data_IF_812653806416
#
_entry.id   IF_812653806416
#
_cell.length_a   1.000
_cell.length_b   1.000
_cell.length_c   1.000
_cell.angle_alpha   90.00
_cell.angle_beta   90.00
_cell.angle_gamma   90.00
#
_symmetry.space_group_name_H-M   'P 1'
#
loop_
_entity.id
_entity.type
_entity.pdbx_description
1 polymer ?
#
# COMPACT_ATOMS: atom_id res chain seq x y z
N UNK A 1 26.80 23.45 -39.20
CA UNK A 1 26.83 22.86 -40.11
C UNK A 1 27.29 21.29 -38.90
N UNK A 2 26.02 21.15 -38.38
CA UNK A 2 26.07 19.47 -38.75
C UNK A 2 27.03 18.32 -38.03
N UNK A 3 26.66 17.38 -37.46
CA UNK A 3 25.60 16.02 -37.40
C UNK A 3 26.33 15.57 -36.80
N UNK A 4 25.41 14.26 -35.95
CA UNK A 4 25.53 13.12 -35.71
C UNK A 4 26.50 12.35 -35.58
N UNK A 5 26.66 11.39 -34.04
CA UNK A 5 25.89 10.37 -34.13
C UNK A 5 26.54 8.91 -34.27
N UNK A 6 26.45 7.81 -33.30
CA UNK A 6 26.94 6.59 -33.69
C UNK A 6 27.77 6.51 -32.04
N UNK A 7 27.72 5.24 -31.10
CA UNK A 7 26.92 4.18 -31.23
C UNK A 7 26.86 3.41 -30.24
N UNK A 8 25.20 3.44 -29.54
CA UNK A 8 24.66 2.58 -28.39
C UNK A 8 25.55 1.42 -28.04
N UNK A 9 25.38 1.05 -27.23
CA UNK A 9 24.92 -0.34 -26.37
C UNK A 9 24.75 0.17 -24.70
N UNK A 10 23.60 0.58 -24.06
CA UNK A 10 22.75 -0.25 -24.09
C UNK A 10 23.01 -1.64 -23.01
N UNK A 11 21.92 -1.86 -22.17
CA UNK A 11 22.01 -2.93 -20.70
C UNK A 11 23.64 -2.69 -19.88
N UNK A 12 23.33 -3.27 -18.46
CA UNK A 12 22.02 -3.95 -17.98
C UNK A 12 21.30 -3.05 -17.10
N UNK A 13 20.11 -3.09 -16.82
CA UNK A 13 19.04 -2.59 -15.42
C UNK A 13 18.88 -3.61 -14.14
N UNK A 14 19.66 -2.71 -13.43
CA UNK A 14 18.99 -3.13 -11.95
C UNK A 14 18.56 -2.20 -11.26
N UNK A 15 17.33 -1.68 -11.36
CA UNK A 15 16.52 -2.32 -10.70
C UNK A 15 15.99 -1.72 -9.50
N UNK A 16 15.12 -1.35 -9.39
CA UNK A 16 14.04 -0.42 -7.93
C UNK A 16 14.37 -1.70 -7.09
N UNK A 17 15.05 -0.96 -5.66
CA UNK A 17 14.71 -2.00 -4.97
C UNK A 17 15.11 -0.90 -3.31
N UNK A 18 14.32 0.41 -3.01
CA UNK A 18 14.91 0.62 -1.37
C UNK A 18 12.99 1.29 -1.40
N UNK A 19 12.01 1.16 -1.75
CA UNK A 19 10.93 1.52 -1.32
C UNK A 19 11.32 0.68 0.03
N UNK A 20 11.25 1.22 1.28
CA UNK A 20 11.39 0.58 2.66
C UNK A 20 9.98 0.60 2.79
N UNK A 21 9.51 -0.97 2.81
CA UNK A 21 8.34 -1.55 3.28
C UNK A 21 8.13 -1.71 4.57
N UNK A 22 7.34 -0.42 5.15
CA UNK A 22 7.10 -0.22 6.64
C UNK A 22 6.07 -0.94 6.63
N UNK A 23 6.74 -2.45 7.18
CA UNK A 23 5.50 -3.27 8.05
C UNK A 23 4.55 -2.40 8.93
N UNK A 24 4.89 -0.93 9.02
CA UNK A 24 4.75 0.43 10.12
C UNK A 24 2.95 0.01 9.01
N UNK A 25 2.76 -0.06 8.25
CA UNK A 25 1.20 0.18 7.01
C UNK A 25 0.04 -0.80 7.83
N UNK A 26 0.68 -1.89 8.28
CA UNK A 26 -0.41 -3.00 8.52
C UNK A 26 -0.91 -2.68 9.91
N UNK A 27 -1.98 -2.74 10.52
CA UNK A 27 -2.19 -2.63 11.99
C UNK A 27 -2.50 -4.09 12.56
N UNK A 28 -2.09 -4.64 13.79
CA UNK A 28 -2.12 -6.31 14.05
C UNK A 28 -3.46 -6.56 13.79
N UNK A 29 -4.55 -6.06 13.62
CA UNK A 29 -5.57 -6.61 13.77
C UNK A 29 -6.02 -6.88 11.92
N UNK A 30 -5.45 -6.14 11.13
CA UNK A 30 -5.53 -6.61 9.67
C UNK A 30 -4.92 -7.98 9.29
N UNK A 31 -4.56 -8.95 9.61
CA UNK A 31 -3.80 -10.32 9.61
C UNK A 31 -5.28 -10.95 10.26
N UNK A 32 -5.63 -11.03 10.88
CA UNK A 32 -6.90 -11.28 11.60
C UNK A 32 -8.27 -11.53 11.19
N UNK A 33 -8.74 -12.23 10.44
CA UNK A 33 -10.09 -12.25 9.85
C UNK A 33 -11.33 -12.19 10.59
N UNK A 34 -11.50 -13.03 11.78
CA UNK A 34 -12.57 -12.43 12.58
C UNK A 34 -12.24 -11.34 13.35
N UNK A 35 -11.59 -10.27 12.95
CA UNK A 35 -12.11 -8.76 14.22
C UNK A 35 -12.39 -7.72 13.32
N UNK A 36 -13.46 -8.70 11.65
CA UNK A 36 -14.13 -7.75 10.91
C UNK A 36 -13.83 -7.50 9.89
N UNK A 37 -14.86 -6.23 9.09
CA UNK A 37 -14.39 -6.16 7.64
C UNK A 37 -12.71 -5.15 7.39
N UNK A 38 -12.38 -5.16 6.29
CA UNK A 38 -11.40 -4.72 6.21
C UNK A 38 -11.30 -3.42 5.84
N UNK A 39 -10.62 -2.69 6.01
CA UNK A 39 -10.30 -0.95 5.69
C UNK A 39 -8.52 -0.89 5.50
N UNK A 40 -8.60 0.51 4.40
CA UNK A 40 -7.74 1.01 4.25
C UNK A 40 -7.43 2.48 4.20
N UNK A 41 -6.68 2.90 4.65
CA UNK A 41 -6.49 4.48 4.51
C UNK A 41 -5.94 5.14 3.20
N UNK A 42 -6.39 5.48 2.39
CA UNK A 42 -6.46 5.96 0.88
C UNK A 42 -5.44 6.70 1.01
N UNK A 43 -5.03 7.65 2.07
CA UNK A 43 -3.52 8.84 2.47
C UNK A 43 -2.44 7.57 2.58
N UNK A 44 -2.17 6.95 3.64
CA UNK A 44 -1.67 6.46 4.02
C UNK A 44 -1.11 5.18 3.68
N UNK A 45 -2.19 4.38 3.67
CA UNK A 45 -2.06 2.64 2.78
C UNK A 45 -2.50 2.33 4.12
N UNK A 46 -2.97 2.74 5.55
CA UNK A 46 -2.99 1.73 6.86
C UNK A 46 -3.74 1.20 6.98
N UNK A 47 -4.10 -0.45 6.46
CA UNK A 47 -4.22 -1.23 7.06
C UNK A 47 -5.14 -1.92 8.32
N UNK A 48 -6.53 -2.15 8.17
CA UNK A 48 -7.46 -2.27 9.82
C UNK A 48 -8.26 -2.88 8.95
N UNK A 49 -8.02 -4.25 10.39
CA UNK A 49 -10.03 -4.47 10.19
C UNK A 49 -10.56 -4.54 11.76
N UNK A 50 -11.62 -4.15 11.28
CA UNK A 50 -12.91 -3.41 12.33
C UNK A 50 -14.31 -4.54 11.86
N UNK A 51 -14.69 -4.47 13.66
CA UNK A 51 -15.91 -4.97 12.89
C UNK A 51 -17.07 -3.85 12.97
N UNK A 52 -16.83 -2.94 13.41
CA UNK A 52 -17.45 -1.39 13.30
C UNK A 52 -17.00 -0.55 12.41
N UNK A 53 -18.11 0.14 11.37
CA UNK A 53 -17.62 0.84 10.28
C UNK A 53 -16.89 2.01 10.43
N UNK A 54 -15.51 1.52 10.01
CA UNK A 54 -14.77 2.84 9.99
C UNK A 54 -14.76 3.80 8.60
N UNK A 55 -15.69 3.74 8.04
CA UNK A 55 -15.71 4.82 6.51
C UNK A 55 -15.63 6.10 6.47
N UNK A 56 -16.40 6.73 7.91
CA UNK A 56 -17.07 8.13 7.88
C UNK A 56 -15.75 8.45 9.03
N UNK A 57 -14.45 7.69 9.77
CA UNK A 57 -14.14 7.47 11.05
C UNK A 57 -12.30 7.54 10.30
N UNK A 58 -11.65 8.54 10.85
CA UNK A 58 -10.56 9.18 10.88
C UNK A 58 -9.15 8.05 11.17
N UNK A 59 -8.24 7.88 10.33
CA UNK A 59 -7.00 6.94 10.25
C UNK A 59 -6.69 6.83 11.48
N UNK A 60 -6.21 5.70 12.37
CA UNK A 60 -5.94 6.30 13.79
C UNK A 60 -3.75 6.31 13.96
N UNK A 61 -3.77 5.99 12.20
CA UNK A 61 -2.13 6.43 11.82
C UNK A 61 -1.92 8.00 11.54
N UNK A 62 -2.84 8.29 10.50
CA UNK A 62 -2.71 9.68 9.74
C UNK A 62 -3.38 10.85 10.14
N UNK A 63 -5.03 10.51 10.97
CA UNK A 63 -6.16 11.45 11.31
C UNK A 63 -6.45 11.84 10.21
N UNK A 64 -6.39 11.45 8.75
CA UNK A 64 -7.20 11.69 7.90
C UNK A 64 -8.30 10.95 7.57
N UNK A 65 -9.65 11.24 7.25
CA UNK A 65 -10.61 10.95 6.99
C UNK A 65 -11.03 10.28 5.72
N UNK A 66 -10.39 10.07 5.40
CA UNK A 66 -10.14 8.86 4.24
C UNK A 66 -9.61 7.18 4.45
N UNK A 67 -10.86 6.83 5.22
CA UNK A 67 -10.83 5.50 5.41
C UNK A 67 -11.73 4.94 4.72
N UNK A 68 -11.59 3.91 3.68
CA UNK A 68 -12.21 3.12 2.64
C UNK A 68 -12.44 1.53 3.04
N UNK A 69 -13.47 1.14 2.84
CA UNK A 69 -13.87 -0.45 3.01
C UNK A 69 -13.14 -0.73 1.40
N UNK A 70 -12.20 -2.20 1.83
CA UNK A 70 -11.97 -2.60 0.96
C UNK A 70 -12.45 -3.86 0.54
N UNK A 71 -12.09 -4.78 -0.12
CA UNK A 71 -12.56 -6.40 -0.50
C UNK A 71 -11.46 -7.42 -0.06
N UNK A 72 -12.15 -8.46 0.37
CA UNK A 72 -10.86 -9.18 1.39
C UNK A 72 -9.87 -10.03 0.72
N UNK A 73 -9.93 -9.61 -0.91
CA UNK A 73 -9.43 -10.00 -1.99
C UNK A 73 -8.26 -8.82 -2.23
N UNK A 74 -8.28 -7.70 -2.02
CA UNK A 74 -7.54 -6.51 -1.95
C UNK A 74 -6.82 -6.28 -0.71
N UNK A 75 -7.25 -6.82 0.57
CA UNK A 75 -6.39 -6.79 2.11
C UNK A 75 -5.71 -8.09 2.23
N UNK A 76 -6.21 -9.22 1.12
CA UNK A 76 -4.85 -10.25 1.23
C UNK A 76 -3.54 -9.97 0.38
N UNK A 77 -3.92 -9.20 -0.94
CA UNK A 77 -2.83 -8.55 -1.93
C UNK A 77 -2.32 -8.11 -1.42
N UNK A 78 -3.08 -6.87 -0.28
CA UNK A 78 -2.18 -5.92 0.59
C UNK A 78 -1.48 -6.34 1.52
N UNK A 79 -1.85 -7.30 2.52
CA UNK A 79 -0.75 -8.15 3.12
C UNK A 79 0.66 -9.20 2.68
N UNK A 80 -0.11 -9.63 1.14
CA UNK A 80 1.15 -10.33 1.18
C UNK A 80 2.23 -9.44 -0.81
N UNK A 81 1.49 -8.28 -0.61
CA UNK A 81 2.73 -7.25 -1.30
C UNK A 81 3.69 -6.94 -0.71
N UNK A 82 4.98 -8.14 -0.28
CA UNK A 82 5.99 -7.78 -0.28
C UNK A 82 7.22 -7.43 -1.39
#
# INVERSE_FOLDING_TARGET
MTRREFRNVLLGTAGLAVLSGCKSRIAASASDAAMGDPYQCGKCGHLIRSTEDMTEKRCPRCYAKAMKRISEEEMATALHAD
#
